data_IF_964836608372
#
_entry.id   IF_964836608372
#
_cell.length_a   1.000
_cell.length_b   1.000
_cell.length_c   1.000
_cell.angle_alpha   90.00
_cell.angle_beta   90.00
_cell.angle_gamma   90.00
#
_symmetry.space_group_name_H-M   'P 1'
#
loop_
_entity.id
_entity.type
_entity.pdbx_description
1 polymer ?
#
# COMPACT_ATOMS: atom_id res chain seq x y z
N UNK A 1 29.01 3.95 -13.94
CA UNK A 1 28.52 4.34 -12.70
C UNK A 1 29.98 3.97 -11.68
N UNK A 2 29.86 4.55 -10.83
CA UNK A 2 30.90 4.29 -9.96
C UNK A 2 30.66 2.62 -9.08
N UNK A 3 32.15 2.23 -8.47
CA UNK A 3 32.07 0.76 -8.20
C UNK A 3 30.89 0.66 -6.88
N UNK A 4 30.84 1.55 -6.41
CA UNK A 4 30.07 1.26 -5.06
C UNK A 4 28.36 1.20 -5.30
N UNK A 5 27.89 2.35 -6.39
CA UNK A 5 26.60 2.04 -6.69
C UNK A 5 26.17 1.02 -7.77
N UNK A 6 27.47 0.07 -8.50
CA UNK A 6 27.06 -0.70 -8.69
C UNK A 6 26.94 -2.18 -7.61
N UNK A 7 27.79 -2.00 -6.59
CA UNK A 7 27.26 -3.17 -5.86
C UNK A 7 26.32 -2.74 -4.83
N UNK A 8 25.61 -1.82 -4.82
CA UNK A 8 24.87 -1.38 -3.66
C UNK A 8 23.37 -1.56 -5.06
N UNK A 9 23.47 -1.88 -6.09
CA UNK A 9 22.37 -2.32 -7.02
C UNK A 9 22.57 -4.06 -6.99
N UNK A 10 23.28 -4.41 -7.07
CA UNK A 10 23.40 -5.67 -7.02
C UNK A 10 22.86 -6.18 -5.65
N UNK A 11 23.12 -5.64 -4.58
CA UNK A 11 22.73 -5.88 -3.27
C UNK A 11 20.87 -6.14 -3.08
N UNK A 12 20.59 -4.67 -3.79
CA UNK A 12 19.44 -4.85 -3.69
C UNK A 12 18.92 -5.47 -4.95
N UNK A 13 19.08 -6.17 -5.36
CA UNK A 13 18.42 -7.18 -6.73
C UNK A 13 18.93 -8.65 -5.73
N UNK A 14 19.76 -8.60 -4.86
CA UNK A 14 19.72 -10.14 -4.05
C UNK A 14 18.76 -10.00 -3.07
N UNK A 15 18.48 -8.92 -2.49
CA UNK A 15 17.38 -8.85 -1.28
C UNK A 15 16.37 -8.94 -1.33
N UNK A 16 15.72 -8.28 -3.44
CA UNK A 16 14.56 -8.30 -4.03
C UNK A 16 14.15 -9.79 -4.48
N UNK A 17 14.96 -10.30 -4.51
CA UNK A 17 15.08 -11.65 -5.47
C UNK A 17 15.15 -12.63 -4.34
N UNK A 18 15.41 -12.34 -2.79
CA UNK A 18 15.06 -13.04 -1.72
C UNK A 18 13.68 -12.73 -1.16
N UNK A 19 13.01 -11.39 -1.34
CA UNK A 19 11.67 -11.25 -0.80
C UNK A 19 10.56 -11.71 -1.69
N UNK A 20 10.95 -11.88 -3.20
CA UNK A 20 10.23 -12.29 -3.88
C UNK A 20 9.61 -13.33 -4.22
N UNK A 21 10.81 -14.26 -3.46
CA UNK A 21 10.47 -16.01 -3.26
C UNK A 21 10.27 -16.27 -1.99
N UNK A 22 10.45 -15.31 -0.83
CA UNK A 22 9.65 -15.75 0.28
C UNK A 22 8.67 -15.26 0.51
N UNK A 23 7.90 -13.89 -0.40
CA UNK A 23 6.71 -13.41 0.01
C UNK A 23 5.79 -14.10 0.31
N UNK A 24 5.47 -15.38 0.30
CA UNK A 24 4.61 -15.60 0.88
C UNK A 24 4.55 -16.66 2.69
N UNK A 25 5.84 -16.57 2.39
CA UNK A 25 6.23 -16.75 3.82
C UNK A 25 6.58 -15.53 5.04
N UNK A 26 6.64 -14.25 4.35
CA UNK A 26 5.94 -12.85 4.92
C UNK A 26 4.46 -12.66 5.26
N UNK A 27 3.99 -13.35 4.75
CA UNK A 27 2.44 -12.85 4.97
C UNK A 27 1.67 -13.58 5.91
N UNK A 28 2.65 -14.61 6.08
CA UNK A 28 2.25 -15.86 7.35
C UNK A 28 2.92 -15.59 8.61
N UNK A 29 3.72 -14.53 8.95
CA UNK A 29 4.65 -14.45 9.70
C UNK A 29 4.20 -13.22 10.55
N UNK A 30 3.90 -13.39 11.78
CA UNK A 30 3.22 -12.48 12.92
C UNK A 30 4.15 -11.69 13.48
N UNK A 31 5.62 -11.79 13.18
CA UNK A 31 6.62 -11.19 13.53
C UNK A 31 6.72 -9.45 13.04
N UNK A 32 5.66 -9.66 12.42
CA UNK A 32 6.11 -8.07 11.04
C UNK A 32 4.95 -7.23 11.79
N UNK A 33 3.94 -7.57 12.64
CA UNK A 33 2.96 -6.88 13.05
C UNK A 33 3.50 -5.77 13.91
N UNK A 34 4.66 -6.23 14.69
CA UNK A 34 4.94 -5.30 15.93
C UNK A 34 6.32 -4.68 15.55
N UNK A 35 7.03 -4.75 14.27
CA UNK A 35 8.31 -3.95 13.82
C UNK A 35 7.63 -3.20 12.78
N UNK A 36 6.33 -3.32 11.95
CA UNK A 36 5.84 -1.87 11.58
C UNK A 36 5.79 -0.62 11.57
N UNK A 37 5.49 -0.60 13.59
CA UNK A 37 5.28 0.50 13.84
C UNK A 37 6.55 1.56 13.54
N UNK A 38 8.13 1.11 13.61
CA UNK A 38 9.02 1.76 13.16
C UNK A 38 9.30 2.24 11.39
N UNK A 39 8.44 2.15 10.64
CA UNK A 39 9.13 2.11 9.35
C UNK A 39 9.99 1.32 8.77
N UNK A 40 10.43 0.64 9.48
CA UNK A 40 11.95 -0.38 8.85
C UNK A 40 11.17 -1.60 9.08
N UNK A 41 11.43 -2.82 7.98
CA UNK A 41 11.07 -4.32 8.38
C UNK A 41 12.46 -4.63 8.39
N UNK A 42 12.82 -5.69 8.50
CA UNK A 42 14.02 -6.21 9.26
C UNK A 42 13.80 -7.71 8.62
N UNK A 43 14.71 -8.28 7.17
CA UNK A 43 14.63 -8.94 6.22
C UNK A 43 16.02 -10.13 6.87
N UNK A 44 15.83 -11.43 7.39
CA UNK A 44 16.80 -12.59 7.13
C UNK A 44 17.49 -12.58 5.65
N UNK A 45 18.25 -12.51 5.53
CA UNK A 45 19.64 -12.91 4.20
C UNK A 45 20.04 -14.42 4.45
N UNK A 46 19.55 -14.99 3.31
CA UNK A 46 20.68 -16.62 3.29
C UNK A 46 22.12 -16.05 2.94
N UNK A 47 22.84 -16.94 4.22
CA UNK A 47 24.27 -16.83 4.14
C UNK A 47 24.84 -17.79 3.14
N UNK A 48 25.79 -17.01 2.76
CA UNK A 48 26.60 -17.42 1.36
C UNK A 48 27.97 -18.29 2.24
N UNK A 49 27.49 -19.50 1.78
CA UNK A 49 28.59 -20.36 2.09
C UNK A 49 29.96 -20.44 1.13
N UNK A 50 31.34 -19.44 2.04
CA UNK A 50 31.98 -19.26 1.63
C UNK A 50 32.74 -20.78 0.86
N UNK A 51 32.98 -20.55 -0.38
CA UNK A 51 33.43 -21.82 -0.99
C UNK A 51 34.91 -22.23 0.00
N UNK A 52 34.81 -23.71 0.61
CA UNK A 52 36.16 -24.36 1.07
C UNK A 52 37.22 -24.10 -0.03
N UNK A 53 37.92 -23.99 -0.56
CA UNK A 53 38.79 -24.22 -1.33
C UNK A 53 39.43 -25.44 -0.34
N UNK A 54 39.35 -26.67 -1.35
CA UNK A 54 39.88 -27.86 -0.80
C UNK A 54 41.60 -27.85 -1.78
N UNK A 55 42.40 -27.66 -1.08
CA UNK A 55 43.86 -28.01 -1.62
C UNK A 55 44.04 -29.45 -1.93
N UNK A 56 44.23 -29.64 -2.81
CA UNK A 56 44.35 -31.10 -2.80
C UNK A 56 45.94 -31.33 -2.73
N UNK A 57 45.96 -32.94 -2.13
CA UNK A 57 47.29 -33.30 -1.76
C UNK A 57 48.32 -32.04 -1.45
N UNK A 58 48.89 -31.99 -0.39
CA UNK A 58 50.25 -31.02 -0.51
C UNK A 58 51.73 -31.76 -1.18
N UNK A 59 52.05 -30.75 -2.15
CA UNK A 59 53.67 -30.97 -2.72
C UNK A 59 54.63 -30.28 -1.81
N UNK A 60 54.80 -30.59 -0.80
CA UNK A 60 56.19 -30.58 0.08
C UNK A 60 55.97 -29.21 0.69
N UNK A 61 56.93 -29.24 1.63
CA UNK A 61 56.76 -28.70 3.19
C UNK A 61 57.64 -27.19 2.89
N UNK A 62 56.60 -25.90 3.63
CA UNK A 62 57.57 -24.67 4.14
C UNK A 62 56.56 -24.00 4.91
N UNK A 63 56.55 -23.38 5.65
CA UNK A 63 56.15 -22.58 7.13
C UNK A 63 55.83 -21.47 6.44
N UNK A 64 54.86 -21.09 6.09
CA UNK A 64 54.11 -19.99 5.85
C UNK A 64 53.46 -19.16 6.39
N UNK A 65 54.18 -18.14 7.24
CA UNK A 65 53.44 -17.30 8.13
C UNK A 65 51.95 -17.16 8.45
N UNK A 66 51.32 -17.05 9.83
CA UNK A 66 50.13 -16.18 10.25
C UNK A 66 50.17 -15.25 9.61
N UNK A 67 49.03 -14.79 8.77
CA UNK A 67 48.94 -13.50 8.81
C UNK A 67 47.71 -13.16 9.90
N UNK A 68 47.22 -12.08 10.15
CA UNK A 68 46.72 -11.89 11.06
C UNK A 68 45.23 -10.80 10.09
N UNK A 69 44.49 -12.03 10.85
CA UNK A 69 42.87 -11.98 9.86
C UNK A 69 41.83 -13.03 10.38
N UNK A 70 42.57 -14.44 11.09
CA UNK A 70 41.76 -15.06 11.67
C UNK A 70 41.23 -14.66 12.85
N UNK A 71 40.44 -13.39 12.88
CA UNK A 71 39.33 -13.59 14.20
C UNK A 71 38.57 -14.79 13.85
N UNK A 72 38.30 -15.28 14.31
CA UNK A 72 37.52 -16.46 14.89
C UNK A 72 35.59 -16.06 14.88
N UNK A 73 35.25 -16.15 13.52
CA UNK A 73 33.24 -16.27 14.08
C UNK A 73 33.01 -16.96 15.45
N UNK A 74 32.98 -16.78 16.28
CA UNK A 74 32.37 -17.96 17.35
C UNK A 74 31.09 -18.53 16.94
N UNK A 75 30.78 -19.40 17.50
CA UNK A 75 29.77 -20.13 17.31
C UNK A 75 28.57 -19.59 17.67
N UNK A 76 27.75 -18.85 16.37
CA UNK A 76 26.67 -17.93 16.83
C UNK A 76 26.88 -17.05 15.25
N UNK A 77 26.01 -17.88 14.21
CA UNK A 77 25.68 -17.39 13.33
C UNK A 77 24.85 -16.12 13.54
N UNK A 78 25.48 -15.07 13.46
CA UNK A 78 24.15 -13.73 13.22
C UNK A 78 23.86 -13.88 11.98
N UNK A 79 22.70 -14.17 11.85
CA UNK A 79 21.80 -14.05 10.42
C UNK A 79 22.17 -12.79 9.97
N UNK A 80 22.79 -12.58 8.55
CA UNK A 80 22.77 -11.00 8.25
C UNK A 80 21.22 -10.56 8.04
N UNK A 81 21.26 -9.23 8.50
CA UNK A 81 19.73 -8.60 8.46
C UNK A 81 19.79 -7.62 7.08
N UNK A 82 19.16 -7.48 6.44
CA UNK A 82 18.57 -6.64 5.32
C UNK A 82 17.82 -5.70 6.49
N UNK A 83 17.59 -4.46 6.74
CA UNK A 83 16.79 -2.94 6.84
C UNK A 83 16.24 -2.69 5.19
N UNK A 84 15.01 -3.08 5.18
CA UNK A 84 14.31 -2.14 4.45
C UNK A 84 13.15 -1.29 4.75
N UNK A 85 13.03 0.13 3.92
CA UNK A 85 11.99 1.15 4.39
C UNK A 85 10.08 0.36 4.04
N UNK A 86 9.33 0.40 4.96
CA UNK A 86 7.99 -0.17 4.65
C UNK A 86 7.55 -0.28 3.23
N UNK A 87 8.26 0.92 2.54
CA UNK A 87 7.54 1.31 1.37
C UNK A 87 7.50 0.62 0.29
N UNK A 88 9.24 0.62 0.42
CA UNK A 88 9.90 -0.57 -0.65
C UNK A 88 9.74 -2.11 -0.33
N UNK A 89 9.72 -2.24 0.86
CA UNK A 89 9.42 -3.95 1.06
C UNK A 89 7.42 -3.65 0.61
N UNK A 90 6.58 -2.93 0.41
CA UNK A 90 5.17 -3.24 -0.23
C UNK A 90 5.37 -3.18 -1.16
N UNK A 91 6.26 -1.95 -2.02
CA UNK A 91 6.22 -2.46 -3.48
C UNK A 91 6.53 -3.81 -4.08
N UNK A 92 7.54 -4.17 -3.71
CA UNK A 92 8.25 -5.95 -3.92
C UNK A 92 7.31 -6.63 -3.74
N UNK A 93 6.67 -6.40 -2.54
CA UNK A 93 5.59 -7.37 -1.96
C UNK A 93 3.79 -7.24 -3.02
N UNK A 94 4.00 -6.04 -3.31
CA UNK A 94 2.79 -6.29 -4.39
C UNK A 94 3.38 -6.75 -6.04
N UNK A 95 4.57 -6.33 -6.38
CA UNK A 95 5.22 -7.26 -7.60
C UNK A 95 4.85 -8.81 -7.39
N UNK A 96 5.35 -9.01 -6.22
CA UNK A 96 6.06 -10.37 -6.09
C UNK A 96 4.63 -11.64 -5.86
N UNK A 97 3.02 -10.88 -5.50
CA UNK A 97 1.86 -11.18 -5.27
C UNK A 97 1.18 -10.79 -6.49
N UNK A 98 1.58 -9.70 -7.42
CA UNK A 98 0.54 -9.29 -8.34
C UNK A 98 -0.65 -8.27 -7.86
N UNK A 99 -0.10 -8.19 -6.90
CA UNK A 99 -1.18 -6.80 -6.55
C UNK A 99 -1.93 -5.92 -7.38
N UNK A 100 -2.99 -5.68 -7.41
CA UNK A 100 -3.55 -4.71 -8.25
C UNK A 100 -3.02 -3.01 -7.73
N UNK A 101 -2.81 -2.10 -8.98
CA UNK A 101 -3.05 -0.53 -8.72
C UNK A 101 -3.89 -0.06 -8.53
N UNK A 102 -4.11 0.22 -6.86
CA UNK A 102 -5.58 1.24 -6.67
C UNK A 102 -5.62 2.37 -7.85
N UNK A 103 -6.33 2.32 -8.03
CA UNK A 103 -6.99 4.06 -8.75
C UNK A 103 -7.79 4.84 -8.10
N UNK A 104 -7.65 6.25 -7.71
CA UNK A 104 -8.78 7.13 -7.28
C UNK A 104 -9.93 7.17 -8.11
N UNK A 105 -11.00 7.02 -7.48
CA UNK A 105 -12.13 7.43 -8.30
C UNK A 105 -12.64 8.67 -8.12
N UNK A 106 -12.17 9.61 -7.07
CA UNK A 106 -12.59 10.92 -6.92
C UNK A 106 -11.29 11.81 -7.74
N UNK A 107 -12.15 13.14 -7.58
CA UNK A 107 -11.03 13.98 -7.84
C UNK A 107 -10.44 14.45 -6.81
N UNK A 108 -10.57 13.77 -5.23
CA UNK A 108 -9.74 14.18 -4.10
C UNK A 108 -9.84 15.26 -3.48
N UNK A 109 -10.00 15.35 -1.88
CA UNK A 109 -9.92 16.80 -1.62
C UNK A 109 -8.46 17.78 -1.85
N UNK A 110 -8.88 18.89 -2.01
CA UNK A 110 -7.97 19.89 -2.18
C UNK A 110 -7.17 20.76 -1.50
N UNK A 111 -5.88 19.58 -0.50
CA UNK A 111 -5.20 20.06 0.62
C UNK A 111 -3.79 20.44 0.16
N UNK A 112 -3.01 20.17 -0.54
CA UNK A 112 -1.85 21.08 -0.91
C UNK A 112 -1.72 21.95 -2.49
N UNK A 113 -0.99 23.35 -2.09
CA UNK A 113 -0.47 23.96 -3.20
C UNK A 113 0.68 23.65 -3.57
N UNK A 114 0.82 22.51 -4.66
CA UNK A 114 1.97 21.81 -5.53
C UNK A 114 2.36 23.54 -6.38
N UNK A 115 3.62 23.98 -6.00
CA UNK A 115 3.81 25.12 -6.77
C UNK A 115 4.40 24.56 -8.01
N UNK A 116 3.55 24.66 -9.10
CA UNK A 116 4.52 24.71 -10.25
C UNK A 116 4.69 26.02 -10.28
N UNK A 117 6.21 26.03 -11.62
CA UNK A 117 6.44 27.50 -11.96
C UNK A 117 6.26 27.64 -13.21
N UNK A 118 4.70 28.06 -13.25
CA UNK A 118 4.00 27.95 -14.32
C UNK A 118 3.46 29.75 -14.68
N UNK A 119 3.36 30.07 -13.70
CA UNK A 119 2.82 31.50 -14.10
C UNK A 119 4.95 32.63 -14.04
N UNK A 120 4.54 33.66 -14.74
CA UNK A 120 5.20 34.99 -15.00
C UNK A 120 5.31 35.93 -14.39
N UNK A 121 6.11 36.19 -13.58
CA UNK A 121 6.45 37.47 -13.11
C UNK A 121 7.30 38.57 -13.53
N UNK A 122 7.34 39.85 -13.08
CA UNK A 122 8.61 41.02 -13.39
C UNK A 122 9.43 40.75 -12.27
N UNK A 123 9.11 40.27 -11.41
CA UNK A 123 10.28 40.05 -10.17
C UNK A 123 10.97 39.13 -9.07
N UNK A 124 11.84 38.37 -9.31
CA UNK A 124 12.31 36.83 -8.99
C UNK A 124 13.62 36.45 -9.08
N UNK A 125 13.98 35.52 -8.52
CA UNK A 125 15.49 35.28 -8.23
C UNK A 125 16.12 34.85 -9.84
N UNK A 126 17.25 35.27 -9.64
CA UNK A 126 18.19 35.10 -11.27
C UNK A 126 17.98 33.53 -11.37
N UNK A 127 17.51 32.68 -10.51
CA UNK A 127 17.81 31.35 -11.45
C UNK A 127 16.40 30.92 -11.70
N UNK A 128 15.28 31.55 -11.45
CA UNK A 128 14.35 31.27 -12.28
C UNK A 128 13.80 32.15 -13.80
N UNK A 129 14.90 33.24 -13.98
CA UNK A 129 14.53 33.61 -14.72
C UNK A 129 14.03 32.86 -16.09
N UNK A 130 13.23 34.07 -16.95
CA UNK A 130 12.75 33.37 -18.12
C UNK A 130 13.26 33.92 -19.16
N UNK A 131 14.41 33.16 -19.40
CA UNK A 131 15.43 33.84 -20.60
C UNK A 131 14.44 34.37 -22.00
N UNK A 132 13.78 33.66 -22.91
CA UNK A 132 12.98 33.74 -23.98
C UNK A 132 12.26 34.49 -23.86
N UNK A 133 11.37 34.54 -22.78
CA UNK A 133 10.71 35.76 -22.60
C UNK A 133 11.09 37.04 -22.48
N UNK A 134 12.24 37.34 -21.29
CA UNK A 134 12.86 38.21 -21.10
C UNK A 134 13.24 39.20 -22.56
N UNK A 135 14.05 38.32 -23.47
CA UNK A 135 14.82 38.69 -24.33
C UNK A 135 14.01 38.84 -25.48
N UNK A 136 12.53 38.07 -25.40
CA UNK A 136 11.09 38.71 -26.55
C UNK A 136 10.92 40.43 -25.97
N UNK A 137 10.58 40.34 -24.72
CA UNK A 137 10.29 41.91 -24.15
C UNK A 137 11.19 42.63 -24.61
N UNK A 138 12.52 42.88 -24.10
CA UNK A 138 14.02 43.41 -24.38
C UNK A 138 13.54 44.04 -26.03
N UNK A 139 13.30 42.64 -26.74
CA UNK A 139 12.99 42.79 -28.37
C UNK A 139 12.10 43.60 -28.70
N UNK A 140 10.71 43.59 -28.10
CA UNK A 140 9.73 44.45 -28.37
C UNK A 140 10.25 45.91 -28.33
N UNK A 141 10.75 45.90 -27.12
CA UNK A 141 11.18 47.38 -26.68
C UNK A 141 11.85 48.07 -27.27
N UNK A 142 13.33 47.49 -27.70
CA UNK A 142 14.09 47.93 -28.74
C UNK A 142 13.31 47.73 -29.82
N UNK A 143 12.55 47.38 -30.58
CA UNK A 143 11.88 47.47 -31.78
C UNK A 143 10.70 49.14 -31.75
N UNK A 144 9.92 48.96 -30.58
CA UNK A 144 9.44 50.49 -30.00
C UNK A 144 9.82 51.68 -30.31
N UNK A 145 11.28 51.44 -29.24
CA UNK A 145 12.59 52.36 -29.02
C UNK A 145 13.21 52.89 -30.80
N UNK A 146 13.00 52.61 -31.30
CA UNK A 146 13.99 52.65 -32.56
C UNK A 146 15.00 52.18 -32.72
N UNK A 147 15.82 52.00 -31.08
CA UNK A 147 17.15 51.24 -31.06
C UNK A 147 18.14 50.07 -31.52
N UNK A 148 16.57 48.97 -31.99
CA UNK A 148 17.01 47.76 -32.71
C UNK A 148 17.72 47.91 -33.95
N UNK A 149 18.90 47.60 -33.87
CA UNK A 149 19.60 47.62 -35.71
C UNK A 149 19.51 46.30 -36.35
N UNK A 150 18.76 46.07 -37.03
CA UNK A 150 18.98 44.58 -37.80
C UNK A 150 20.26 43.97 -37.62
N UNK A 151 21.34 45.14 -38.72
CA UNK A 151 22.87 44.50 -39.26
C UNK A 151 23.78 44.25 -38.08
N UNK A 152 23.27 45.00 -36.64
CA UNK A 152 23.76 44.69 -35.21
C UNK A 152 22.72 44.14 -34.29
N UNK A 153 22.29 43.00 -34.01
CA UNK A 153 21.25 43.03 -33.22
C UNK A 153 22.00 42.75 -31.68
N UNK A 154 21.81 43.96 -30.91
CA UNK A 154 22.10 43.83 -29.76
C UNK A 154 20.57 44.28 -28.62
N UNK A 155 20.37 42.81 -27.86
CA UNK A 155 19.59 43.00 -27.13
C UNK A 155 20.06 43.07 -25.73
N UNK A 156 20.03 44.15 -24.89
CA UNK A 156 19.95 44.22 -23.67
C UNK A 156 18.80 44.52 -22.79
N UNK A 157 18.67 43.07 -22.01
CA UNK A 157 17.42 43.25 -21.00
C UNK A 157 17.45 44.18 -19.98
N UNK A 158 16.44 45.40 -19.90
CA UNK A 158 16.30 46.07 -18.65
C UNK A 158 15.42 45.43 -17.71
N UNK A 159 15.34 45.88 -16.19
CA UNK A 159 14.79 45.75 -15.18
C UNK A 159 13.25 45.30 -15.54
N UNK A 160 12.77 46.06 -16.66
CA UNK A 160 11.26 46.09 -16.75
C UNK A 160 11.18 44.63 -17.83
N UNK A 161 12.06 44.04 -18.29
CA UNK A 161 12.15 43.20 -19.45
C UNK A 161 12.38 41.81 -18.83
N UNK A 162 12.19 41.94 -17.69
CA UNK A 162 12.69 41.00 -16.84
C UNK A 162 11.76 39.64 -16.65
N UNK A 163 11.41 38.81 -17.00
CA UNK A 163 10.09 38.18 -16.98
C UNK A 163 10.83 36.81 -15.62
N UNK A 164 10.47 36.26 -15.13
CA UNK A 164 10.66 35.36 -13.72
C UNK A 164 9.57 33.91 -13.71
N UNK A 165 9.96 32.99 -13.83
CA UNK A 165 8.62 31.99 -13.86
C UNK A 165 8.82 32.40 -12.07
N UNK A 166 7.35 32.33 -11.54
CA UNK A 166 6.58 32.20 -10.40
C UNK A 166 5.83 31.10 -10.32
N UNK A 167 5.59 30.46 -8.96
CA UNK A 167 5.22 29.56 -9.00
C UNK A 167 3.53 30.10 -8.79
N UNK A 168 2.53 28.82 -9.27
CA UNK A 168 1.37 29.43 -8.99
C UNK A 168 0.93 27.79 -8.14
N UNK A 169 0.14 28.66 -7.37
CA UNK A 169 -0.60 27.21 -6.63
C UNK A 169 -1.58 26.21 -7.63
N UNK A 170 -1.61 25.40 -7.89
CA UNK A 170 -2.33 24.86 -8.17
C UNK A 170 -2.91 23.19 -7.08
N UNK A 171 -3.78 23.86 -6.93
CA UNK A 171 -4.23 22.48 -5.91
C UNK A 171 -3.96 21.25 -6.50
N UNK A 172 -3.58 20.28 -5.71
CA UNK A 172 -3.23 19.32 -6.00
C UNK A 172 -4.17 18.28 -4.79
N UNK A 173 -5.55 17.70 -5.58
CA UNK A 173 -6.18 17.34 -4.74
C UNK A 173 -5.73 15.73 -4.44
N UNK A 174 -6.11 15.09 -3.29
CA UNK A 174 -5.43 13.99 -2.78
C UNK A 174 -6.54 13.57 -2.53
N UNK A 175 -6.00 12.30 -3.17
CA UNK A 175 -7.37 10.98 -3.02
C UNK A 175 -7.15 11.02 -1.64
N UNK A 176 -8.42 10.37 -1.02
CA UNK A 176 -7.66 9.81 0.22
C UNK A 176 -9.33 8.47 0.39
N UNK A 177 -8.84 7.37 1.30
CA UNK A 177 -9.78 5.88 1.36
C UNK A 177 -10.20 6.34 2.70
N UNK A 178 -11.80 5.62 2.38
CA UNK A 178 -12.13 4.65 4.05
C UNK A 178 -11.86 3.72 3.56
N UNK A 179 -11.66 2.66 4.87
CA UNK A 179 -11.63 1.42 4.86
C UNK A 179 -13.05 0.84 5.75
N UNK A 180 -13.41 0.11 5.59
CA UNK A 180 -14.63 -0.50 6.65
C UNK A 180 -14.34 -1.69 6.95
N UNK A 181 -13.90 -2.76 8.19
CA UNK A 181 -13.90 -3.87 8.13
C UNK A 181 -15.01 -3.77 9.15
N UNK A 182 -15.37 -4.81 8.79
CA UNK A 182 -16.89 -5.96 9.24
C UNK A 182 -16.48 -7.20 9.66
N UNK A 183 -16.03 -7.45 10.99
CA UNK A 183 -16.10 -8.97 11.62
C UNK A 183 -16.94 -9.36 12.16
N UNK A 184 -17.08 -10.47 11.88
CA UNK A 184 -17.89 -11.28 12.61
C UNK A 184 -17.04 -11.93 13.97
N UNK A 185 -17.93 -11.76 14.93
CA UNK A 185 -17.62 -12.25 16.47
C UNK A 185 -17.94 -13.56 16.85
N UNK A 186 -18.65 -14.12 15.53
CA UNK A 186 -19.67 -15.37 16.66
C UNK A 186 -18.91 -16.39 17.06
N UNK A 187 -19.74 -17.86 17.82
CA UNK A 187 -19.05 -18.71 18.09
C UNK A 187 -18.43 -19.75 17.56
N UNK A 188 -18.26 -19.65 16.26
CA UNK A 188 -17.92 -20.29 15.16
C UNK A 188 -16.31 -19.72 14.64
N UNK A 189 -16.33 -18.30 15.13
CA UNK A 189 -15.21 -17.47 14.85
C UNK A 189 -14.01 -17.21 15.93
N UNK A 190 -12.93 -18.88 15.45
CA UNK A 190 -12.17 -19.31 16.88
C UNK A 190 -10.61 -18.40 17.07
N UNK A 191 -10.36 -18.73 17.79
CA UNK A 191 -9.02 -17.75 17.59
C UNK A 191 -7.69 -18.47 16.22
N UNK A 192 -8.42 -19.33 15.52
CA UNK A 192 -7.88 -19.33 14.27
C UNK A 192 -7.96 -18.98 13.25
N UNK A 193 -9.44 -18.79 13.25
CA UNK A 193 -10.02 -17.71 11.85
C UNK A 193 -9.72 -16.67 12.26
N UNK A 194 -10.19 -16.39 13.40
CA UNK A 194 -9.90 -14.83 13.90
C UNK A 194 -8.64 -14.28 14.12
N UNK A 195 -7.33 -15.36 13.45
CA UNK A 195 -6.16 -14.80 13.37
C UNK A 195 -5.78 -14.46 12.08
N UNK A 196 -6.93 -15.10 11.24
CA UNK A 196 -6.07 -15.10 9.56
C UNK A 196 -7.41 -13.82 9.14
N UNK A 197 -7.78 -13.24 9.57
CA UNK A 197 -9.25 -12.31 9.20
C UNK A 197 -7.67 -10.76 10.14
N UNK A 198 -7.46 -10.92 11.12
CA UNK A 198 -6.87 -9.77 11.79
C UNK A 198 -5.05 -9.78 10.78
N UNK A 199 -4.70 -10.80 10.19
CA UNK A 199 -3.57 -11.01 9.12
C UNK A 199 -4.25 -10.38 7.86
N UNK A 200 -5.33 -10.49 7.28
CA UNK A 200 -5.91 -9.84 5.68
C UNK A 200 -5.89 -8.74 6.40
N UNK A 201 -6.88 -8.10 7.30
CA UNK A 201 -7.05 -6.95 7.81
C UNK A 201 -5.51 -5.59 7.41
N UNK A 202 -4.90 -6.20 8.10
CA UNK A 202 -3.56 -5.55 8.06
C UNK A 202 -2.76 -5.57 7.35
N UNK A 203 -2.72 -6.57 6.23
CA UNK A 203 -2.16 -6.38 4.85
C UNK A 203 -2.71 -5.85 3.74
N UNK A 204 -4.32 -5.81 3.92
CA UNK A 204 -5.39 -5.08 3.37
C UNK A 204 -4.95 -3.22 3.83
N UNK A 205 -4.62 -3.06 5.01
CA UNK A 205 -4.25 -1.99 5.11
C UNK A 205 -3.22 -1.03 5.11
N UNK A 206 -2.53 -2.10 4.86
CA UNK A 206 -0.58 -1.86 4.52
C UNK A 206 -0.44 -1.10 2.82
N UNK A 207 -1.78 -2.34 2.33
CA UNK A 207 -1.63 -2.16 0.67
C UNK A 207 -2.01 -0.85 0.42
N UNK A 208 -3.52 -0.29 1.01
CA UNK A 208 -4.19 0.34 0.59
C UNK A 208 -3.34 1.81 0.98
N UNK A 209 -2.94 1.73 2.56
CA UNK A 209 -1.69 3.27 2.91
C UNK A 209 -1.09 3.30 1.77
N UNK A 210 -0.23 2.38 1.17
CA UNK A 210 0.72 2.26 0.05
C UNK A 210 0.28 3.21 -1.36
N UNK A 211 -1.13 3.18 -1.15
CA UNK A 211 -1.68 3.84 -2.52
C UNK A 211 -2.64 5.44 -2.43
N UNK A 212 -2.91 5.14 -1.10
CA UNK A 212 -3.51 6.65 -0.28
C UNK A 212 -3.18 6.86 1.18
N UNK A 213 -1.71 8.02 0.72
CA UNK A 213 -1.37 7.88 2.38
C UNK A 213 -2.59 8.80 3.24
N UNK A 214 -3.28 9.25 2.90
CA UNK A 214 -4.73 9.48 3.64
C UNK A 214 -5.58 8.63 3.80
N UNK A 215 -5.35 7.27 4.60
CA UNK A 215 -6.12 6.53 4.60
C UNK A 215 -7.43 6.46 6.52
N UNK A 216 -8.83 6.70 6.30
CA UNK A 216 -9.68 6.25 7.62
C UNK A 216 -9.97 5.26 7.87
N UNK A 217 -9.67 4.51 8.88
CA UNK A 217 -9.66 3.32 9.05
C UNK A 217 -11.03 3.05 10.06
N UNK A 218 -12.02 2.72 9.67
CA UNK A 218 -13.10 1.90 10.78
C UNK A 218 -13.65 0.65 11.14
N UNK A 219 -13.79 0.71 12.43
CA UNK A 219 -13.98 -0.93 12.43
C UNK A 219 -15.30 -1.53 13.44
N UNK A 220 -15.90 -2.55 12.85
CA UNK A 220 -17.14 -3.08 12.94
C UNK A 220 -17.25 -4.31 13.54
N UNK A 221 -17.57 -4.68 14.64
CA UNK A 221 -17.78 -6.27 15.41
C UNK A 221 -18.93 -6.55 15.12
N UNK A 222 -19.32 -7.68 14.96
CA UNK A 222 -20.96 -7.86 15.04
C UNK A 222 -21.06 -9.30 15.22
N UNK A 223 -22.31 -9.81 16.19
CA UNK A 223 -22.91 -10.95 16.40
C UNK A 223 -24.34 -10.84 16.01
N UNK A 224 -25.44 -10.30 16.92
CA UNK A 224 -26.56 -10.31 16.55
C UNK A 224 -26.93 -8.86 16.49
N UNK A 225 -25.65 -8.12 17.10
CA UNK A 225 -26.13 -6.40 16.69
C UNK A 225 -24.56 -5.97 16.43
N UNK A 226 -24.56 -5.26 15.44
CA UNK A 226 -23.22 -4.96 14.95
C UNK A 226 -23.02 -3.28 15.62
N UNK A 227 -21.56 -2.92 16.31
CA UNK A 227 -20.94 -2.11 16.89
C UNK A 227 -19.80 -1.31 16.07
N UNK A 228 -19.58 0.00 16.23
CA UNK A 228 -17.72 0.60 15.99
C UNK A 228 -17.23 0.31 16.87
N UNK A 229 -15.89 -0.35 16.85
CA UNK A 229 -15.12 -0.26 17.94
C UNK A 229 -13.47 0.14 17.43
N UNK A 230 -12.49 0.51 18.17
CA UNK A 230 -11.00 1.10 18.43
C UNK A 230 -10.41 -0.39 17.31
N UNK A 231 -9.79 0.36 17.05
CA UNK A 231 -8.36 -0.78 16.52
C UNK A 231 -7.66 -1.07 17.20
N UNK A 232 -7.49 -1.11 18.57
CA UNK A 232 -6.94 -2.19 19.53
C UNK A 232 -7.96 -3.18 20.31
N UNK A 233 -9.57 -2.83 19.88
CA UNK A 233 -10.23 -3.60 20.45
C UNK A 233 -11.00 -4.55 19.29
N UNK A 234 -10.49 -4.00 17.84
CA UNK A 234 -11.11 -5.08 16.48
C UNK A 234 -9.57 -6.67 17.09
N UNK A 235 -8.30 -5.92 17.01
CA UNK A 235 -7.62 -6.86 17.33
C UNK A 235 -7.50 -7.82 18.47
N UNK A 236 -7.85 -7.23 19.39
CA UNK A 236 -8.51 -8.15 20.72
C UNK A 236 -9.56 -8.82 20.90
N UNK A 237 -10.75 -8.53 19.77
CA UNK A 237 -11.75 -9.39 20.00
C UNK A 237 -11.52 -11.11 19.78
N UNK A 238 -12.64 -11.49 20.80
CA UNK A 238 -12.79 -12.60 20.95
C UNK A 238 -14.45 -13.03 20.35
N UNK A 239 -14.67 -14.53 20.09
CA UNK A 239 -15.79 -15.06 19.92
C UNK A 239 -17.08 -14.95 20.97
N UNK A 240 -17.93 -14.63 20.63
CA UNK A 240 -19.16 -14.03 21.46
C UNK A 240 -20.38 -13.87 20.37
N UNK A 241 -21.60 -14.81 20.98
CA UNK A 241 -22.73 -14.91 20.33
C UNK A 241 -23.34 -15.40 18.90
N UNK A 242 -24.03 -14.91 18.34
CA UNK A 242 -24.70 -15.62 16.98
C UNK A 242 -24.16 -14.55 15.93
N UNK A 243 -24.87 -15.19 14.88
CA UNK A 243 -24.63 -13.94 13.20
C UNK A 243 -25.69 -13.86 12.74
N UNK A 244 -25.43 -12.16 12.81
CA UNK A 244 -26.72 -11.42 11.71
C UNK A 244 -25.63 -10.56 10.94
N UNK A 245 -25.68 -10.93 9.62
CA UNK A 245 -24.69 -9.87 8.60
C UNK A 245 -25.21 -9.04 8.02
N UNK A 246 -26.97 -8.72 8.25
CA UNK A 246 -27.70 -7.84 7.76
C UNK A 246 -27.06 -6.31 9.01
N UNK A 247 -27.11 -6.56 10.13
CA UNK A 247 -26.96 -5.76 10.87
C UNK A 247 -25.09 -5.09 10.81
N UNK A 248 -24.26 -5.48 10.60
CA UNK A 248 -23.07 -5.00 10.00
C UNK A 248 -23.21 -4.01 8.90
N UNK A 249 -23.84 -4.32 8.08
CA UNK A 249 -24.19 -3.70 6.59
C UNK A 249 -24.96 -2.51 6.64
N UNK A 250 -25.71 -2.32 7.35
CA UNK A 250 -26.85 -1.36 7.91
C UNK A 250 -25.85 -0.04 8.67
N UNK A 251 -24.77 -0.92 9.98
CA UNK A 251 -23.97 0.36 10.56
C UNK A 251 -23.15 0.44 9.26
N UNK A 252 -22.84 -0.39 8.59
CA UNK A 252 -21.96 0.54 7.37
C UNK A 252 -22.30 1.40 6.70
N UNK A 253 -23.41 1.42 6.24
CA UNK A 253 -24.01 2.38 5.76
C UNK A 253 -23.99 3.56 6.26
N UNK A 254 -24.72 3.49 7.65
CA UNK A 254 -24.35 4.88 8.31
C UNK A 254 -23.42 5.34 8.24
N UNK A 255 -22.70 4.76 8.58
CA UNK A 255 -20.72 5.12 8.99
C UNK A 255 -20.49 5.87 7.40
N UNK A 256 -20.49 5.42 6.21
CA UNK A 256 -20.00 5.71 4.71
C UNK A 256 -21.44 7.01 4.55
N UNK A 257 -22.28 7.15 5.01
CA UNK A 257 -22.56 8.38 5.00
C UNK A 257 -22.14 9.58 5.53
N UNK A 258 -21.00 9.38 6.32
CA UNK A 258 -20.07 10.73 6.58
C UNK A 258 -18.64 10.59 5.95
N UNK A 259 -18.23 10.05 4.61
CA UNK A 259 -17.59 9.96 3.49
C UNK A 259 -17.87 9.78 2.43
N UNK A 260 -18.26 11.45 1.54
CA UNK A 260 -18.63 11.58 0.27
C UNK A 260 -17.68 10.60 -0.81
N UNK A 261 -18.59 9.83 -1.70
CA UNK A 261 -17.84 9.13 -3.27
C UNK A 261 -16.97 10.24 -3.86
N UNK A 262 -17.14 11.51 -3.75
CA UNK A 262 -16.18 12.60 -4.97
C UNK A 262 -14.99 12.60 -4.03
N UNK A 263 -15.14 12.32 -2.95
CA UNK A 263 -13.49 12.46 -2.14
C UNK A 263 -12.77 11.83 -1.43
N UNK A 264 -13.82 10.33 -1.09
CA UNK A 264 -12.95 9.30 -0.87
C UNK A 264 -13.45 8.00 -1.53
N UNK A 265 -12.32 7.15 -1.79
CA UNK A 265 -12.27 5.90 -1.96
C UNK A 265 -12.75 5.33 -1.10
N UNK A 266 -14.06 4.53 -1.18
CA UNK A 266 -15.06 3.31 0.05
C UNK A 266 -14.42 2.50 0.04
N UNK A 267 -14.01 1.62 0.90
CA UNK A 267 -13.93 0.01 0.92
C UNK A 267 -14.25 -0.53 2.01
N UNK A 268 -15.36 -1.74 1.46
CA UNK A 268 -15.91 -2.39 3.00
C UNK A 268 -15.34 -3.44 2.69
N UNK A 269 -14.56 -4.19 3.82
CA UNK A 269 -14.45 -5.66 3.91
C UNK A 269 -14.99 -6.34 4.70
N UNK A 270 -15.52 -7.41 4.86
CA UNK A 270 -16.27 -8.06 5.33
C UNK A 270 -16.12 -9.52 5.45
N UNK A 271 -15.69 -9.63 6.88
CA UNK A 271 -15.12 -11.37 7.52
C UNK A 271 -15.77 -12.24 8.31
N UNK A 272 -16.74 -13.27 7.73
CA UNK A 272 -17.18 -14.21 8.40
C UNK A 272 -16.94 -15.24 8.21
N UNK A 273 -17.72 -16.63 8.55
CA UNK A 273 -17.72 -17.74 8.50
C UNK A 273 -18.81 -18.57 7.56
N UNK A 274 -19.64 -17.31 7.43
CA UNK A 274 -20.67 -17.25 6.03
C UNK A 274 -22.02 -18.14 6.69
N UNK A 275 -22.15 -18.40 8.22
CA UNK A 275 -23.31 -18.76 8.76
C UNK A 275 -24.05 -17.39 9.05
N UNK A 276 -25.37 -17.48 9.15
CA UNK A 276 -26.26 -16.20 9.03
C UNK A 276 -27.54 -16.54 9.60
N UNK A 277 -28.33 -15.97 10.67
CA UNK A 277 -29.73 -16.37 11.14
C UNK A 277 -30.55 -16.47 9.49
N UNK A 278 -31.44 -17.24 10.50
CA UNK A 278 -32.62 -17.91 9.41
C UNK A 278 -33.17 -16.03 8.62
N UNK A 279 -33.82 -15.85 7.74
CA UNK A 279 -34.21 -14.94 7.06
C UNK A 279 -33.66 -13.54 6.72
N UNK A 280 -32.37 -13.22 7.42
CA UNK A 280 -31.32 -11.97 7.38
C UNK A 280 -30.72 -12.07 5.99
N UNK A 281 -30.47 -13.43 5.47
CA UNK A 281 -29.53 -13.38 4.13
C UNK A 281 -29.95 -12.04 3.16
N UNK A 282 -31.64 -12.18 2.38
CA UNK A 282 -32.17 -11.26 1.78
C UNK A 282 -32.47 -10.11 2.06
N UNK A 283 -32.42 -9.30 3.47
CA UNK A 283 -32.05 -7.90 3.78
C UNK A 283 -30.54 -7.25 3.89
N UNK A 284 -29.80 -8.44 4.16
CA UNK A 284 -28.58 -8.57 3.50
C UNK A 284 -27.57 -8.23 2.44
N UNK A 285 -28.46 -9.12 1.66
CA UNK A 285 -27.84 -8.83 0.36
C UNK A 285 -28.86 -7.30 -0.61
N UNK A 286 -30.00 -7.08 0.06
CA UNK A 286 -30.65 -5.35 -0.23
C UNK A 286 -30.20 -4.61 0.02
N UNK A 287 -29.01 -4.48 1.30
CA UNK A 287 -28.82 -2.96 2.12
C UNK A 287 -27.15 -3.35 0.83
N UNK A 288 -26.22 -4.42 0.73
CA UNK A 288 -25.34 -4.74 0.13
C UNK A 288 -25.78 -3.95 -1.52
N UNK A 289 -26.61 -4.28 -2.53
CA UNK A 289 -26.99 -3.95 -3.91
C UNK A 289 -27.23 -2.60 -3.68
N UNK A 290 -27.84 -1.92 -2.89
CA UNK A 290 -27.58 -0.37 -2.46
C UNK A 290 -26.56 0.19 -2.28
N UNK A 291 -25.08 -0.53 -1.43
CA UNK A 291 -23.98 -0.10 -1.15
C UNK A 291 -23.00 0.11 -2.12
N UNK A 292 -23.15 -1.07 -3.10
CA UNK A 292 -22.46 -1.79 -4.48
C UNK A 292 -21.73 -0.93 -5.26
N UNK A 293 -22.92 0.41 -5.55
CA UNK A 293 -21.84 1.23 -6.54
C UNK A 293 -21.55 2.51 -5.84
N UNK A 294 -22.04 3.09 -5.06
CA UNK A 294 -20.59 3.39 -4.26
C UNK A 294 -19.52 3.17 -3.67
N UNK A 295 -19.23 2.07 -3.49
CA UNK A 295 -17.86 1.45 -2.69
C UNK A 295 -17.04 1.28 -4.26
N UNK A 296 -15.70 1.52 -3.97
CA UNK A 296 -14.56 1.35 -4.94
C UNK A 296 -14.66 -0.31 -4.88
N UNK A 297 -14.45 -1.17 -3.49
CA UNK A 297 -14.57 -2.20 -3.40
C UNK A 297 -15.53 -3.05 -2.12
N UNK A 298 -16.00 -4.12 -2.49
CA UNK A 298 -16.34 -4.66 -1.41
C UNK A 298 -16.03 -6.12 -1.55
N UNK A 299 -14.91 -6.44 -0.38
CA UNK A 299 -14.38 -7.81 -0.31
C UNK A 299 -15.05 -8.39 1.12
N UNK A 300 -15.71 -9.90 0.73
CA UNK A 300 -16.34 -10.34 1.45
C UNK A 300 -15.19 -11.91 1.28
N UNK A 301 -14.58 -11.86 2.85
CA UNK A 301 -13.70 -13.48 3.11
C UNK A 301 -14.61 -14.29 3.96
N UNK A 302 -14.86 -15.52 3.43
CA UNK A 302 -15.13 -16.48 4.07
C UNK A 302 -14.55 -17.54 4.49
N UNK A 303 -13.80 -17.65 6.34
CA UNK A 303 -13.43 -17.91 6.72
C UNK A 303 -13.95 -19.80 7.09
N UNK A 304 -13.27 -20.43 6.48
CA UNK A 304 -14.13 -21.60 7.18
C UNK A 304 -13.09 -22.39 7.95
N UNK A 305 -14.07 -22.77 9.09
CA UNK A 305 -13.91 -23.66 10.04
C UNK A 305 -13.67 -25.10 9.74
N UNK A 306 -12.94 -26.59 10.67
CA UNK A 306 -13.44 -27.95 10.49
C UNK A 306 -14.80 -28.27 9.85
N UNK A 307 -15.58 -27.45 10.42
CA UNK A 307 -17.34 -28.12 10.79
C UNK A 307 -18.66 -28.04 10.08
N UNK A 308 -17.72 -26.62 8.81
CA UNK A 308 -19.28 -26.69 7.93
C UNK A 308 -18.41 -25.25 7.00
N UNK A 309 -19.74 -25.33 6.38
CA UNK A 309 -19.66 -24.56 5.07
C UNK A 309 -21.05 -23.16 5.38
N UNK A 310 -20.28 -21.97 5.71
CA UNK A 310 -21.70 -21.23 5.31
C UNK A 310 -22.24 -20.97 3.78
N UNK A 311 -23.52 -20.52 3.59
CA UNK A 311 -24.00 -20.72 2.61
C UNK A 311 -24.17 -18.79 2.16
N UNK A 312 -23.64 -18.12 2.86
CA UNK A 312 -23.76 -16.78 2.52
C UNK A 312 -23.11 -16.38 1.24
N UNK A 313 -21.77 -16.87 1.19
CA UNK A 313 -20.84 -16.98 0.07
C UNK A 313 -21.38 -17.26 -1.55
N UNK A 314 -22.30 -18.47 -1.56
CA UNK A 314 -22.75 -19.14 -2.70
C UNK A 314 -24.07 -17.67 -2.70
N UNK A 315 -25.11 -17.64 -2.03
CA UNK A 315 -25.76 -16.72 -2.57
C UNK A 315 -25.44 -15.27 -2.70
N UNK A 316 -24.12 -14.98 -2.25
CA UNK A 316 -23.58 -13.44 -3.11
C UNK A 316 -23.15 -13.22 -4.20
N UNK A 317 -22.52 -14.56 -4.63
CA UNK A 317 -22.21 -15.13 -5.79
C UNK A 317 -23.51 -15.20 -6.78
N UNK A 318 -24.32 -15.45 -6.35
CA UNK A 318 -25.47 -16.13 -7.56
C UNK A 318 -26.50 -14.64 -7.41
N UNK A 319 -26.32 -13.89 -6.76
CA UNK A 319 -26.98 -12.29 -6.02
C UNK A 319 -26.37 -11.25 -7.00
N UNK A 320 -25.35 -11.35 -6.45
CA UNK A 320 -24.45 -10.10 -6.97
C UNK A 320 -23.41 -10.37 -7.72
N UNK A 321 -22.89 -11.76 -8.04
CA UNK A 321 -21.57 -12.04 -8.43
C UNK A 321 -21.05 -11.15 -9.96
N UNK A 322 -21.92 -10.90 -10.66
CA UNK A 322 -21.48 -9.71 -11.95
C UNK A 322 -21.38 -8.69 -11.59
N UNK A 323 -20.87 -8.13 -10.60
CA UNK A 323 -20.59 -6.58 -9.88
C UNK A 323 -19.50 -6.39 -9.97
N UNK A 324 -18.29 -5.52 -10.64
CA UNK A 324 -17.06 -5.21 -10.57
C UNK A 324 -16.60 -4.84 -9.28
N UNK A 325 -17.57 -4.32 -8.26
CA UNK A 325 -17.25 -3.99 -7.24
C UNK A 325 -16.99 -5.07 -6.02
N UNK A 326 -17.68 -6.33 -6.36
CA UNK A 326 -17.79 -7.36 -5.52
C UNK A 326 -16.59 -8.43 -5.28
N UNK A 327 -15.46 -8.11 -4.72
CA UNK A 327 -15.12 -9.66 -4.61
C UNK A 327 -15.22 -10.60 -3.82
N UNK A 328 -15.38 -11.89 -3.36
CA UNK A 328 -15.18 -12.53 -2.62
C UNK A 328 -14.63 -14.05 -2.49
N UNK A 329 -14.08 -14.58 -1.15
CA UNK A 329 -12.81 -15.09 -1.53
C UNK A 329 -13.03 -16.46 0.13
N UNK A 330 -13.22 -17.68 -0.61
CA UNK A 330 -12.69 -18.46 0.71
C UNK A 330 -11.52 -18.66 1.02
N UNK A 331 -11.29 -18.25 2.27
CA UNK A 331 -10.13 -18.78 3.17
C UNK A 331 -10.29 -19.96 4.17
N UNK A 332 -9.30 -21.29 3.79
CA UNK A 332 -8.89 -22.09 4.80
C UNK A 332 -8.13 -22.03 5.70
N UNK A 333 -6.90 -21.75 5.51
CA UNK A 333 -6.34 -21.46 6.10
C UNK A 333 -4.74 -20.49 5.61
N UNK A 334 -3.63 -20.38 6.42
CA UNK A 334 -2.27 -19.65 6.14
C UNK A 334 -2.42 -19.70 4.71
N UNK A 335 -2.29 -21.12 4.16
CA UNK A 335 -1.73 -21.16 2.63
C UNK A 335 -3.08 -20.10 1.78
N UNK A 336 -3.44 -19.80 1.94
CA UNK A 336 -4.86 -19.13 1.15
C UNK A 336 -4.94 -17.87 1.64
N UNK A 337 -3.72 -17.11 2.22
CA UNK A 337 -3.76 -15.35 2.24
C UNK A 337 -3.23 -15.01 1.13
N UNK A 338 -2.21 -15.49 0.65
CA UNK A 338 -1.58 -14.92 -0.74
C UNK A 338 -2.35 -14.86 -1.91
N UNK A 339 -3.21 -15.85 -2.59
CA UNK A 339 -4.68 -15.59 -3.21
C UNK A 339 -5.40 -14.90 -2.90
N UNK A 340 -6.19 -14.85 -1.80
CA UNK A 340 -7.14 -14.17 -0.89
C UNK A 340 -7.16 -12.97 -0.83
N UNK A 341 -5.79 -12.21 -0.51
CA UNK A 341 -5.64 -10.73 -0.97
C UNK A 341 -5.24 -10.12 -1.91
N UNK A 342 -4.84 -11.02 -2.68
CA UNK A 342 -4.70 -10.47 -4.24
C UNK A 342 -6.53 -9.90 -4.80
N UNK A 343 -7.19 -11.18 -4.46
CA UNK A 343 -8.60 -11.30 -5.21
C UNK A 343 -9.26 -10.22 -4.20
N UNK A 344 -9.48 -9.97 -2.58
CA UNK A 344 -9.59 -9.08 -2.25
C UNK A 344 -9.16 -7.66 -2.82
N UNK A 345 -8.43 -7.44 -3.00
CA UNK A 345 -7.84 -6.02 -3.48
C UNK A 345 -8.30 -6.32 -5.16
N UNK A 346 -9.10 -6.59 -5.63
CA UNK A 346 -9.75 -6.61 -7.06
C UNK A 346 -9.24 -7.21 -8.30
N UNK A 347 -7.25 -7.66 -7.86
CA UNK A 347 -6.33 -8.55 -9.04
C UNK A 347 -6.39 -10.13 -9.35
#
# INVERSE_FOLDING_TARGET
>A
MRPIERDLLRFKEIVWGEVKKRAREFLTREELFGQVEGGVVSIPLPQLEVPKIVYGEPLGEGPLGAGPGAEGLGPGGHIPVAELELEEFLDLMGEALRLPRLRPKGEGEVTEEAFRHTTIARKGPRGLRHVRRTLKESLKRSLLSGEYREEEPRLVPEREDLRYKAPKAKPRPHAQAVVLFALDVSGSMREEELRLVKTLSFWITLWIRRHFPRLERRYLLHDAEAWEVSEEEFFRAREGGGTRLSSALLLAEEILKAYPEAFYNRYLYHFSDGENWQGDTPLALEVLGRLLPGLALYGYAQVQGPYGQGRFLSELEEALGEREELRAVEVRGREDLPPALRRLLGG
#
